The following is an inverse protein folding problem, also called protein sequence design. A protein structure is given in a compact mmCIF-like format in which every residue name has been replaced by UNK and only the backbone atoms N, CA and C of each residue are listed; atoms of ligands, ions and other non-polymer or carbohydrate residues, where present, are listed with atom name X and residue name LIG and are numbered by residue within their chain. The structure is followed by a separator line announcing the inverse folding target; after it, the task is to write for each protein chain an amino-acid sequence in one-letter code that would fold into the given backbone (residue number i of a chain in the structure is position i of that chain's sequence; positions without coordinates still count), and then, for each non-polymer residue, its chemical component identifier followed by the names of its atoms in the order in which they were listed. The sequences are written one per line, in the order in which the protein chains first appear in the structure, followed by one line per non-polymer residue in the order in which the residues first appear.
data_IF_632275885286
#
_entry.id   IF_632275885286
#
_cell.length_a   1.000
_cell.length_b   1.000
_cell.length_c   1.000
_cell.angle_alpha   90.00
_cell.angle_beta   90.00
_cell.angle_gamma   90.00
#
_symmetry.space_group_name_H-M   'P 1'
#
loop_
_entity.id
_entity.type
_entity.pdbx_description
1 polymer ?
#
# COMPACT_ATOMS: atom_id res chain seq x y z
N UNK A 1 -37.35 -8.88 69.67
CA UNK A 1 -36.04 -9.17 68.95
C UNK A 1 -36.58 -9.81 67.54
N UNK A 2 -36.32 -9.58 66.63
CA UNK A 2 -37.04 -10.33 65.18
C UNK A 2 -36.12 -9.59 64.22
N UNK A 3 -34.96 -9.84 63.49
CA UNK A 3 -34.35 -9.05 62.84
C UNK A 3 -34.49 -9.69 61.30
N UNK A 4 -35.01 -9.21 60.45
CA UNK A 4 -35.43 -9.49 59.14
C UNK A 4 -34.44 -8.90 57.89
N UNK A 5 -33.41 -10.06 57.88
CA UNK A 5 -32.92 -10.11 56.83
C UNK A 5 -32.77 -9.74 55.39
N UNK A 6 -32.56 -8.20 55.06
CA UNK A 6 -33.06 -8.35 53.95
C UNK A 6 -32.24 -8.72 53.03
N UNK A 7 -32.04 -9.73 51.93
CA UNK A 7 -31.31 -10.51 51.03
C UNK A 7 -31.38 -9.83 49.92
N UNK A 8 -30.02 -9.10 49.68
CA UNK A 8 -30.22 -8.06 48.51
C UNK A 8 -29.46 -8.97 47.29
N UNK A 9 -30.41 -9.47 46.40
CA UNK A 9 -30.23 -10.51 45.24
C UNK A 9 -29.78 -9.45 44.03
N UNK A 10 -28.41 -9.74 44.02
CA UNK A 10 -27.34 -8.59 42.98
C UNK A 10 -27.62 -9.90 42.14
N UNK A 11 -28.21 -9.39 41.06
CA UNK A 11 -28.89 -9.74 39.68
C UNK A 11 -27.76 -9.75 38.93
N UNK A 12 -26.85 -11.39 38.47
CA UNK A 12 -25.77 -11.31 37.83
C UNK A 12 -26.16 -10.68 36.09
N UNK A 13 -26.37 -9.60 35.60
CA UNK A 13 -26.51 -8.99 34.54
C UNK A 13 -26.08 -9.83 33.25
N UNK A 14 -26.66 -10.77 32.83
CA UNK A 14 -26.04 -11.63 31.54
C UNK A 14 -25.97 -10.14 30.69
N UNK A 15 -24.90 -10.59 29.80
CA UNK A 15 -24.66 -9.09 28.85
C UNK A 15 -25.30 -9.73 27.95
N UNK A 16 -26.47 -9.40 27.00
CA UNK A 16 -26.84 -10.22 26.30
C UNK A 16 -25.59 -10.65 24.98
N UNK A 17 -25.39 -11.32 24.46
CA UNK A 17 -24.89 -11.24 23.13
C UNK A 17 -25.03 -10.25 21.99
N UNK A 18 -24.83 -9.70 21.45
CA UNK A 18 -24.81 -8.88 20.54
C UNK A 18 -25.48 -10.12 19.34
N UNK A 19 -26.96 -10.14 19.30
CA UNK A 19 -27.41 -10.49 17.51
C UNK A 19 -26.71 -9.60 16.47
N UNK A 20 -26.07 -10.41 16.04
CA UNK A 20 -25.62 -9.80 14.51
C UNK A 20 -26.31 -9.81 13.64
N UNK A 21 -27.86 -10.47 13.59
CA UNK A 21 -28.38 -10.37 12.28
C UNK A 21 -29.51 -8.90 12.53
N UNK A 22 -29.19 -8.23 13.59
CA UNK A 22 -29.77 -6.77 13.40
C UNK A 22 -28.57 -6.05 12.89
N UNK A 23 -26.92 -6.40 13.12
CA UNK A 23 -26.32 -5.57 12.80
C UNK A 23 -24.94 -6.26 11.93
N UNK A 24 -25.38 -6.00 10.60
CA UNK A 24 -24.97 -6.84 8.89
C UNK A 24 -23.50 -5.96 9.13
N UNK A 25 -23.85 -4.68 9.66
CA UNK A 25 -22.48 -3.97 9.02
C UNK A 25 -21.73 -4.30 10.42
N UNK A 26 -21.51 -4.73 11.57
CA UNK A 26 -20.49 -5.20 12.35
C UNK A 26 -19.59 -6.51 12.06
N UNK A 27 -20.45 -7.55 11.39
CA UNK A 27 -19.93 -8.58 10.80
C UNK A 27 -18.82 -8.65 9.99
N UNK A 28 -17.27 -8.73 10.45
CA UNK A 28 -15.81 -8.50 9.36
C UNK A 28 -16.04 -9.37 8.77
N UNK A 29 -16.89 -9.07 7.17
CA UNK A 29 -16.59 -9.81 5.93
C UNK A 29 -15.09 -10.26 6.16
N UNK A 30 -15.17 -11.88 5.73
CA UNK A 30 -13.59 -12.64 5.46
C UNK A 30 -13.04 -11.44 4.57
N UNK A 31 -11.96 -10.96 4.89
CA UNK A 31 -11.11 -9.92 3.91
C UNK A 31 -10.81 -11.25 2.68
N UNK A 32 -11.23 -10.99 1.99
CA UNK A 32 -10.59 -11.64 0.59
C UNK A 32 -8.94 -10.87 0.55
N UNK A 33 -8.45 -12.32 0.57
CA UNK A 33 -6.51 -11.87 0.94
C UNK A 33 -6.11 -10.63 -0.25
N UNK A 34 -6.36 -10.76 -1.26
CA UNK A 34 -6.36 -9.20 -1.71
C UNK A 34 -7.04 -7.79 -1.76
N UNK A 35 -7.19 -7.80 -0.28
CA UNK A 35 -7.34 -6.52 0.16
C UNK A 35 -6.27 -6.13 1.41
N UNK A 36 -5.30 -6.77 2.28
CA UNK A 36 -4.30 -6.24 2.53
C UNK A 36 -3.67 -4.95 2.04
N UNK A 37 -3.53 -4.31 2.32
CA UNK A 37 -2.62 -3.11 1.79
C UNK A 37 -0.99 -3.04 2.57
N UNK A 38 -0.19 -2.25 2.05
CA UNK A 38 1.10 -2.33 1.92
C UNK A 38 2.06 -3.36 1.21
N UNK A 39 2.93 -3.31 1.41
CA UNK A 39 3.73 -3.78 0.16
C UNK A 39 3.77 -5.24 0.04
N UNK A 40 4.17 -5.40 -1.31
CA UNK A 40 3.75 -7.06 -1.61
C UNK A 40 4.85 -8.03 -1.60
N UNK A 41 5.92 -7.57 -2.13
CA UNK A 41 7.33 -8.03 -2.04
C UNK A 41 8.77 -7.10 -1.15
N UNK A 42 9.92 -7.83 -1.00
CA UNK A 42 10.55 -7.56 0.01
C UNK A 42 11.67 -6.88 -0.99
N UNK A 43 12.48 -6.15 -0.23
CA UNK A 43 13.92 -5.35 -1.20
C UNK A 43 14.98 -6.42 -1.60
N UNK A 44 15.21 -6.34 -2.80
CA UNK A 44 15.94 -6.68 -3.87
C UNK A 44 14.91 -8.40 -4.40
N UNK A 45 14.11 -8.31 -4.32
CA UNK A 45 13.14 -9.64 -4.58
C UNK A 45 12.42 -9.40 -6.10
N UNK A 46 12.66 -10.55 -7.05
CA UNK A 46 12.13 -10.53 -8.39
C UNK A 46 10.80 -10.30 -8.19
N UNK A 47 10.40 -9.30 -9.30
CA UNK A 47 9.16 -9.39 -9.87
C UNK A 47 9.10 -8.78 -11.57
N UNK A 48 7.58 -9.20 -11.94
CA UNK A 48 7.55 -9.03 -13.04
C UNK A 48 6.41 -8.36 -13.83
N UNK A 49 6.59 -8.05 -14.85
CA UNK A 49 5.72 -6.88 -15.30
C UNK A 49 3.95 -6.56 -14.86
N UNK A 50 3.27 -5.89 -14.45
CA UNK A 50 2.27 -5.98 -14.16
C UNK A 50 1.64 -6.47 -12.41
N UNK A 51 3.07 -7.14 -11.97
CA UNK A 51 2.91 -7.26 -10.47
C UNK A 51 2.83 -6.07 -9.58
N UNK A 52 1.37 -5.98 -8.46
CA UNK A 52 1.21 -4.80 -7.88
C UNK A 52 2.54 -5.37 -7.14
N UNK A 53 2.88 -3.81 -6.75
CA UNK A 53 4.05 -4.06 -5.77
C UNK A 53 3.91 -3.18 -4.28
N UNK A 54 3.18 -2.16 -4.50
CA UNK A 54 2.51 -1.10 -3.38
C UNK A 54 0.87 -1.31 -3.13
N UNK A 55 0.65 -1.42 -2.41
CA UNK A 55 -1.47 -1.01 -2.01
C UNK A 55 -1.56 -0.29 -1.36
N UNK A 56 -1.57 0.66 -1.12
CA UNK A 56 -1.69 2.40 -0.30
C UNK A 56 -3.07 2.84 -0.59
N UNK A 57 -2.86 3.85 0.19
CA UNK A 57 -4.02 5.34 0.17
C UNK A 57 -3.46 6.26 -0.13
N UNK A 58 -3.43 7.02 -1.24
CA UNK A 58 -2.93 8.29 -1.56
C UNK A 58 -1.36 8.52 -1.96
N UNK A 59 -0.69 9.27 -2.03
CA UNK A 59 0.72 8.80 -2.56
C UNK A 59 1.67 9.01 -1.06
N UNK A 60 1.63 7.88 -0.59
CA UNK A 60 2.52 7.76 0.86
C UNK A 60 4.20 7.37 -0.25
N UNK A 61 3.93 6.49 -0.95
CA UNK A 61 5.37 5.78 -1.59
C UNK A 61 5.07 6.72 -3.14
N UNK A 62 6.01 6.73 -3.73
CA UNK A 62 6.48 7.72 -4.76
C UNK A 62 6.53 6.62 -5.73
N UNK A 63 6.31 6.90 -7.17
CA UNK A 63 6.60 5.52 -8.29
C UNK A 63 8.13 6.18 -8.98
N UNK A 64 8.89 5.20 -8.59
CA UNK A 64 10.35 5.72 -8.93
C UNK A 64 10.26 4.59 -10.27
N UNK A 65 11.79 4.09 -11.10
CA UNK A 65 11.92 4.07 -11.99
C UNK A 65 11.45 2.55 -12.78
N UNK A 66 10.87 2.82 -13.19
CA UNK A 66 9.73 1.17 -13.92
C UNK A 66 8.60 0.82 -13.45
N UNK A 67 8.05 2.18 -12.07
CA UNK A 67 7.10 1.19 -11.92
C UNK A 67 5.90 2.81 -12.46
N UNK A 68 4.61 2.38 -12.40
CA UNK A 68 3.44 3.42 -12.51
C UNK A 68 2.70 3.29 -10.93
N UNK A 69 1.88 4.28 -11.31
CA UNK A 69 0.90 4.07 -10.14
C UNK A 69 -0.50 4.46 -11.21
N UNK A 70 -1.09 3.38 -10.25
CA UNK A 70 -3.34 3.26 -10.66
C UNK A 70 -3.27 4.15 -10.26
N UNK A 71 -4.32 5.11 -10.82
CA UNK A 71 -5.48 6.41 -10.30
C UNK A 71 -6.56 5.79 -9.56
N UNK A 72 -6.86 4.95 -10.04
CA UNK A 72 -8.22 4.53 -9.62
C UNK A 72 -7.98 3.44 -8.29
N UNK A 73 -6.84 2.83 -7.80
CA UNK A 73 -6.69 2.29 -6.41
C UNK A 73 -5.70 2.78 -5.72
N UNK A 74 -4.30 3.82 -6.36
CA UNK A 74 -3.48 4.20 -6.02
C UNK A 74 -2.29 3.21 -5.68
N UNK A 75 -3.00 1.89 -6.06
CA UNK A 75 -1.61 1.08 -6.55
C UNK A 75 -0.57 0.89 -6.80
N UNK A 76 1.10 0.73 -6.93
CA UNK A 76 1.79 0.81 -7.61
C UNK A 76 2.61 -0.53 -8.45
N UNK A 77 2.68 -0.69 -9.62
CA UNK A 77 2.27 -1.19 -10.15
C UNK A 77 3.64 -1.38 -10.99
N UNK A 78 4.28 -2.68 -11.37
CA UNK A 78 5.47 -2.89 -12.28
C UNK A 78 5.16 -2.56 -13.74
N UNK A 79 5.94 -1.91 -14.24
CA UNK A 79 5.98 -2.11 -15.69
C UNK A 79 7.02 -2.89 -16.37
N UNK A 80 7.89 -3.04 -15.84
CA UNK A 80 8.79 -3.83 -16.29
C UNK A 80 9.49 -5.34 -15.66
N UNK A 81 9.90 -6.26 -15.99
CA UNK A 81 10.73 -7.32 -15.00
C UNK A 81 12.34 -6.98 -14.15
N UNK A 82 12.27 -7.29 -13.13
CA UNK A 82 13.58 -6.31 -12.47
C UNK A 82 13.34 -7.38 -10.84
N UNK A 83 14.89 -6.55 -9.96
CA UNK A 83 14.73 -6.50 -8.75
C UNK A 83 14.03 -5.26 -8.27
N UNK A 84 13.04 -5.46 -7.46
CA UNK A 84 12.02 -4.59 -6.30
C UNK A 84 13.14 -4.01 -5.51
N UNK A 85 13.27 -2.65 -5.24
CA UNK A 85 13.71 -1.94 -3.89
C UNK A 85 12.82 -0.39 -4.31
N UNK A 86 13.79 0.17 -2.98
CA UNK A 86 12.56 1.04 -2.10
C UNK A 86 13.97 2.00 -2.16
N UNK A 87 14.04 3.56 -2.05
CA UNK A 87 15.40 4.56 -1.95
C UNK A 87 14.04 5.85 -1.08
N UNK A 88 15.31 6.47 -0.45
CA UNK A 88 14.34 7.55 -0.28
C UNK A 88 15.15 9.18 -0.95
N UNK A 89 14.25 9.71 -2.09
CA UNK A 89 15.48 10.55 -2.86
C UNK A 89 13.99 11.79 -2.76
N UNK A 90 14.68 13.01 -2.98
CA UNK A 90 14.35 14.50 -3.41
C UNK A 90 13.84 14.30 -4.28
N UNK A 91 12.46 15.16 -3.99
CA UNK A 91 11.00 15.35 -5.00
C UNK A 91 11.35 16.14 -5.44
N UNK A 92 11.47 16.00 -6.71
CA UNK A 92 10.95 17.47 -7.84
C UNK A 92 9.82 17.11 -8.60
N UNK A 93 8.95 18.23 -8.30
CA UNK A 93 7.44 18.03 -8.24
C UNK A 93 7.24 18.73 -9.79
N UNK A 94 6.14 18.44 -10.73
CA UNK A 94 5.83 19.28 -11.70
C UNK A 94 5.39 20.69 -11.64
N UNK A 95 5.28 21.77 -11.62
CA UNK A 95 4.99 23.25 -11.97
C UNK A 95 3.79 23.50 -11.42
N UNK A 96 2.65 22.66 -12.01
CA UNK A 96 1.59 22.37 -11.35
C UNK A 96 1.14 21.54 -10.09
N UNK A 97 1.94 21.08 -9.51
CA UNK A 97 1.84 20.31 -8.19
C UNK A 97 1.49 21.54 -7.15
N UNK A 98 0.58 21.04 -6.18
CA UNK A 98 1.03 21.99 -4.75
C UNK A 98 1.85 21.47 -3.71
N UNK A 99 2.97 20.91 -4.22
CA UNK A 99 4.12 20.80 -3.66
C UNK A 99 5.08 21.87 -4.25
N UNK A 100 5.48 22.06 -5.72
CA UNK A 100 6.16 22.89 -6.45
C UNK A 100 6.36 24.14 -6.00
N UNK A 101 5.97 24.87 -5.37
CA UNK A 101 6.01 26.33 -4.52
C UNK A 101 7.00 25.79 -3.31
N UNK A 102 6.58 24.95 -2.86
CA UNK A 102 7.26 24.50 -1.37
C UNK A 102 9.36 24.35 -1.82
N UNK A 103 9.22 23.31 -3.11
CA UNK A 103 10.49 22.98 -3.35
C UNK A 103 11.24 24.50 -4.10
N UNK A 104 10.43 24.78 -4.75
CA UNK A 104 11.33 26.18 -5.30
C UNK A 104 11.48 27.69 -4.63
N UNK A 105 10.70 27.67 -3.19
CA UNK A 105 11.54 28.16 -2.23
C UNK A 105 12.35 27.85 -1.64
N UNK A 106 13.51 26.78 -1.83
CA UNK A 106 14.67 26.07 -1.16
C UNK A 106 14.29 25.10 -0.21
N UNK A 107 13.22 24.65 -0.03
CA UNK A 107 12.91 23.32 0.97
C UNK A 107 13.23 22.28 0.06
N UNK A 108 13.78 21.33 0.60
CA UNK A 108 13.84 20.06 -0.15
C UNK A 108 13.01 18.99 0.67
N UNK A 109 12.52 18.58 -0.15
CA UNK A 109 11.54 17.45 0.11
C UNK A 109 11.83 15.81 0.07
N UNK A 110 12.25 15.26 0.93
CA UNK A 110 11.90 14.01 0.81
C UNK A 110 11.42 12.76 0.61
N UNK A 111 11.08 11.60 0.12
CA UNK A 111 9.59 10.95 -0.45
C UNK A 111 10.40 9.51 -0.36
N UNK A 112 9.99 8.64 -0.06
CA UNK A 112 10.07 6.92 -0.14
C UNK A 112 9.64 6.82 -1.81
N UNK A 113 10.88 6.26 -2.78
CA UNK A 113 10.19 6.18 -4.30
C UNK A 113 10.49 4.35 -4.09
N UNK A 114 10.12 3.64 -4.97
CA UNK A 114 9.54 2.48 -5.47
C UNK A 114 9.96 2.25 -6.57
N UNK A 115 10.84 1.23 -6.59
CA UNK A 115 11.80 0.90 -8.09
C UNK A 115 11.44 -0.59 -8.57
N UNK A 116 11.41 -0.79 -9.62
CA UNK A 116 12.34 -2.03 -10.13
C UNK A 116 13.11 -2.17 -11.51
N UNK A 117 14.66 -2.06 -10.58
CA UNK A 117 16.05 -2.37 -10.89
C UNK A 117 15.88 -3.78 -12.61
N UNK A 118 15.51 -2.98 -13.55
CA UNK A 118 15.70 -3.78 -14.75
C UNK A 118 17.32 -4.54 -14.95
N UNK A 119 17.56 -5.72 -15.20
CA UNK A 119 18.70 -6.12 -15.92
C UNK A 119 18.84 -5.46 -16.99
N UNK A 120 20.56 -5.60 -17.33
CA UNK A 120 21.07 -4.64 -18.19
C UNK A 120 20.62 -5.69 -20.21
N UNK A 121 19.76 -4.87 -20.47
CA UNK A 121 19.36 -5.64 -22.21
C UNK A 121 21.13 -5.31 -23.06
N UNK A 122 21.45 -6.30 -22.84
CA UNK A 122 22.45 -6.77 -24.06
C UNK A 122 21.69 -6.82 -25.48
N UNK A 123 21.74 -5.95 -26.49
CA UNK A 123 21.31 -6.19 -27.42
C UNK A 123 22.09 -7.34 -28.86
N UNK A 124 21.58 -7.87 -28.78
CA UNK A 124 21.78 -9.36 -29.78
C UNK A 124 21.62 -9.13 -31.33
N UNK A 125 22.50 -8.22 -32.18
CA UNK A 125 22.51 -7.70 -33.27
C UNK A 125 23.25 -9.22 -34.00
N UNK A 126 22.32 -9.09 -35.38
CA UNK A 126 22.26 -10.55 -36.01
C UNK A 126 22.03 -9.67 -37.52
N UNK A 127 23.52 -10.26 -38.01
CA UNK A 127 23.74 -9.44 -39.49
C UNK A 127 22.60 -10.43 -40.25
N UNK A 128 22.10 -10.14 -40.85
CA UNK A 128 21.00 -10.60 -41.55
C UNK A 128 21.39 -11.25 -43.43
N UNK A 129 22.14 -10.20 -43.84
CA UNK A 129 22.54 -10.48 -45.24
C UNK A 129 23.37 -8.92 -45.73
N UNK A 130 24.94 -9.60 -45.94
CA UNK A 130 25.55 -8.66 -46.83
C UNK A 130 25.40 -8.48 -47.92
N UNK A 131 25.55 -7.43 -48.62
CA UNK A 131 24.93 -7.20 -49.76
C UNK A 131 25.89 -6.78 -50.61
#
# INVERSE_FOLDING_TARGET
MHNILRISLRGFAVKKKPNYADQPHKINKPVLVKTLRGFQFTDGEHVYTGDILVRQLGLEFYPGENVKLNRDTWDLVALRDGRFTISTENLSPYPDSPLYPLVKEGRELRKPFVHVVAPPIEPVFKLKRNL
#
